data_IF_694851598017
#
_entry.id   IF_694851598017
#
_cell.length_a   1.000
_cell.length_b   1.000
_cell.length_c   1.000
_cell.angle_alpha   90.00
_cell.angle_beta   90.00
_cell.angle_gamma   90.00
#
_symmetry.space_group_name_H-M   'P 1'
#
loop_
_entity.id
_entity.type
_entity.pdbx_description
1 polymer ?
#
# COMPACT_ATOMS: atom_id res chain seq x y z
N UNK A 1 28.12 3.62 -12.58
CA UNK A 1 27.65 2.80 -11.28
C UNK A 1 27.18 1.98 -11.80
N UNK A 2 27.44 0.43 -11.68
CA UNK A 2 26.86 -0.66 -11.65
C UNK A 2 26.10 -1.22 -10.24
N UNK A 3 24.81 -1.17 -10.68
CA UNK A 3 23.90 -2.17 -9.72
C UNK A 3 24.47 -3.53 -9.49
N UNK A 4 24.88 -4.05 -8.43
CA UNK A 4 24.94 -5.64 -8.14
C UNK A 4 23.97 -5.75 -7.58
N UNK A 5 23.18 -6.93 -7.61
CA UNK A 5 21.83 -7.78 -7.19
C UNK A 5 22.72 -8.49 -5.94
N UNK A 6 22.13 -8.11 -4.74
CA UNK A 6 22.85 -8.73 -3.67
C UNK A 6 21.85 -10.28 -3.16
N UNK A 7 21.25 -10.63 -4.12
CA UNK A 7 20.15 -12.14 -4.31
C UNK A 7 19.49 -12.18 -5.80
N UNK A 8 19.53 -13.46 -5.88
CA UNK A 8 18.58 -13.31 -7.08
C UNK A 8 17.05 -13.31 -6.60
N UNK A 9 16.42 -12.81 -7.94
CA UNK A 9 15.14 -12.43 -7.61
C UNK A 9 14.19 -13.53 -7.58
N UNK A 10 13.03 -13.54 -6.39
CA UNK A 10 12.09 -14.34 -6.66
C UNK A 10 11.26 -14.64 -7.03
N UNK A 11 10.54 -15.22 -7.83
CA UNK A 11 9.63 -14.95 -8.59
C UNK A 11 8.17 -14.56 -8.14
N UNK A 12 7.12 -13.74 -8.08
CA UNK A 12 6.09 -13.95 -7.54
C UNK A 12 5.16 -13.20 -9.04
N UNK A 13 3.61 -13.99 -7.99
CA UNK A 13 2.74 -14.41 -9.17
C UNK A 13 1.11 -13.36 -8.73
N UNK A 14 0.22 -13.08 -9.58
CA UNK A 14 -1.07 -12.26 -9.45
C UNK A 14 -1.02 -12.59 -8.11
N UNK A 15 -1.22 -13.81 -7.94
CA UNK A 15 -2.23 -14.51 -6.53
C UNK A 15 -1.32 -14.33 -5.33
N UNK A 16 -0.06 -14.11 -5.73
CA UNK A 16 0.44 -13.37 -4.46
C UNK A 16 0.33 -11.68 -3.65
N UNK A 17 0.15 -10.96 -4.86
CA UNK A 17 -0.56 -9.65 -4.94
C UNK A 17 -1.42 -9.56 -4.46
N UNK A 18 -2.73 -10.23 -4.66
CA UNK A 18 -4.10 -10.31 -4.77
C UNK A 18 -4.05 -10.80 -3.39
N UNK A 19 -3.42 -11.64 -2.90
CA UNK A 19 -3.31 -12.18 -0.71
C UNK A 19 -2.45 -10.75 0.15
N UNK A 20 -1.92 -10.10 -0.64
CA UNK A 20 -1.18 -10.04 0.10
C UNK A 20 -2.24 -8.41 0.46
N UNK A 21 -3.00 -7.77 -0.71
CA UNK A 21 -3.94 -6.59 -0.76
C UNK A 21 -4.94 -7.26 -0.22
N UNK A 22 -5.67 -8.28 -0.37
CA UNK A 22 -6.92 -9.10 0.71
C UNK A 22 -6.48 -8.93 1.97
N UNK A 23 -5.77 -9.47 2.48
CA UNK A 23 -5.20 -9.14 4.07
C UNK A 23 -5.23 -7.88 4.60
N UNK A 24 -4.72 -6.46 3.75
CA UNK A 24 -4.55 -5.68 3.99
C UNK A 24 -5.85 -4.56 4.58
N UNK A 25 -6.83 -5.25 3.13
CA UNK A 25 -8.03 -4.80 2.87
C UNK A 25 -8.89 -5.61 4.33
N UNK A 26 -9.02 -6.79 4.66
CA UNK A 26 -9.86 -7.61 5.74
C UNK A 26 -9.13 -6.72 6.97
N UNK A 27 -8.15 -6.31 7.24
CA UNK A 27 -7.60 -5.36 8.95
C UNK A 27 -8.39 -3.97 9.04
N UNK A 28 -8.78 -3.67 8.32
CA UNK A 28 -9.76 -2.37 8.42
C UNK A 28 -9.04 -1.27 8.96
N UNK A 29 -7.67 -1.20 8.55
CA UNK A 29 -6.86 -0.31 9.04
C UNK A 29 -7.47 1.07 8.96
N UNK A 30 -7.40 2.15 10.25
CA UNK A 30 -8.31 3.57 10.09
C UNK A 30 -7.09 4.33 9.17
N UNK A 31 -7.73 5.19 8.39
CA UNK A 31 -6.56 6.32 7.91
C UNK A 31 -6.42 7.63 8.32
N UNK A 32 -5.21 7.50 8.71
CA UNK A 32 -4.17 8.86 9.37
C UNK A 32 -3.91 9.91 8.26
N UNK A 33 -3.64 11.05 8.84
CA UNK A 33 -2.62 12.15 7.94
C UNK A 33 -2.50 13.14 8.81
N UNK A 34 -0.96 13.78 8.30
CA UNK A 34 -0.39 14.82 9.14
C UNK A 34 0.00 15.56 7.89
N UNK A 35 0.61 16.47 8.24
CA UNK A 35 1.31 17.37 7.44
C UNK A 35 3.13 17.61 7.68
N UNK A 36 3.92 17.10 6.65
CA UNK A 36 4.91 17.21 6.91
C UNK A 36 6.28 18.01 5.58
N UNK A 37 6.90 18.75 6.22
CA UNK A 37 7.84 19.91 4.81
C UNK A 37 6.86 19.86 3.84
N UNK A 38 5.81 20.60 4.57
CA UNK A 38 4.41 21.36 3.38
C UNK A 38 3.62 20.63 2.54
N UNK A 39 3.53 18.71 2.50
CA UNK A 39 3.23 18.29 2.05
C UNK A 39 1.95 17.38 2.76
N UNK A 40 0.96 16.85 2.30
CA UNK A 40 -0.39 16.24 2.94
C UNK A 40 0.17 14.68 2.97
N UNK A 41 0.32 13.88 4.02
CA UNK A 41 0.93 13.02 3.90
C UNK A 41 -0.38 11.89 4.33
N UNK A 42 -0.65 10.81 3.67
CA UNK A 42 -1.80 9.91 3.82
C UNK A 42 -0.98 8.33 4.27
N UNK A 43 -1.62 7.65 5.17
CA UNK A 43 -1.14 6.44 5.38
C UNK A 43 -2.44 5.85 6.18
N UNK A 44 -2.53 4.47 6.90
CA UNK A 44 -3.61 3.57 7.22
C UNK A 44 -2.67 2.82 8.38
N UNK A 45 -3.07 2.60 9.44
CA UNK A 45 -2.68 2.06 10.49
C UNK A 45 -0.91 2.71 10.65
N UNK A 46 -0.26 1.61 10.68
CA UNK A 46 1.35 1.36 11.07
C UNK A 46 1.82 1.19 9.45
N UNK A 47 0.97 1.48 8.16
CA UNK A 47 1.85 1.50 6.88
C UNK A 47 2.86 2.85 6.85
N UNK A 48 3.47 2.75 5.91
CA UNK A 48 4.08 3.42 5.35
C UNK A 48 3.58 5.04 5.39
N UNK A 49 3.65 5.87 5.56
CA UNK A 49 3.04 7.34 4.64
C UNK A 49 3.41 7.82 3.71
N UNK A 50 2.53 8.39 2.29
CA UNK A 50 3.09 8.98 0.72
C UNK A 50 2.40 10.17 1.33
N UNK A 51 2.91 11.52 0.54
CA UNK A 51 2.64 12.33 -0.11
C UNK A 51 1.29 12.10 -0.83
N UNK A 52 0.19 12.80 -0.69
CA UNK A 52 -0.87 12.47 -1.73
C UNK A 52 -1.92 13.96 -1.04
N UNK A 53 -2.57 14.38 -2.17
CA UNK A 53 -3.38 15.61 -2.04
C UNK A 53 -5.05 14.76 -2.49
N UNK A 54 -4.71 13.77 -2.56
CA UNK A 54 -6.41 13.16 -3.30
C UNK A 54 -7.64 12.99 -2.32
N UNK A 55 -8.77 12.44 -2.53
CA UNK A 55 -9.70 12.10 -1.62
C UNK A 55 -9.18 10.17 -1.03
N UNK A 56 -9.61 10.36 -0.15
CA UNK A 56 -9.06 8.43 0.42
C UNK A 56 -10.31 7.73 1.19
N UNK A 57 -10.16 7.13 0.84
CA UNK A 57 -11.60 6.25 2.03
C UNK A 57 -11.39 6.41 3.66
N UNK A 58 -11.92 6.20 4.42
CA UNK A 58 -11.78 6.23 5.39
C UNK A 58 -10.87 4.91 6.38
N UNK A 59 -11.42 3.81 5.50
CA UNK A 59 -10.67 2.02 6.33
C UNK A 59 -10.62 1.45 4.88
N UNK A 60 -9.40 0.55 5.19
CA UNK A 60 -8.67 0.44 4.14
C UNK A 60 -9.77 -1.28 3.92
N UNK A 61 -10.68 -2.10 4.74
CA UNK A 61 -11.84 -2.55 4.58
C UNK A 61 -12.92 -1.85 3.47
N UNK A 62 -13.19 -0.57 3.10
CA UNK A 62 -13.85 0.34 2.29
C UNK A 62 -13.56 0.19 1.22
N UNK A 63 -12.59 -0.11 0.39
CA UNK A 63 -11.66 -0.64 -0.61
C UNK A 63 -12.80 -1.51 -1.46
N UNK A 64 -12.86 -2.47 -0.71
CA UNK A 64 -13.72 -3.60 -1.30
C UNK A 64 -12.49 -4.62 -1.93
N UNK A 65 -13.14 -6.08 -2.59
CA UNK A 65 -12.25 -6.82 -3.12
C UNK A 65 -11.07 -5.82 -4.73
N UNK A 66 -9.95 -6.31 -4.45
CA UNK A 66 -9.02 -5.64 -5.51
C UNK A 66 -8.61 -7.19 -6.24
N UNK A 67 -8.99 -7.24 -7.49
CA UNK A 67 -8.49 -7.74 -8.74
C UNK A 67 -7.42 -7.06 -9.33
N UNK A 68 -6.24 -8.18 -9.10
CA UNK A 68 -4.94 -7.91 -10.23
C UNK A 68 -5.16 -9.09 -11.05
N UNK A 69 -5.00 -8.24 -12.52
CA UNK A 69 -5.03 -8.31 -14.03
C UNK A 69 -3.70 -8.05 -14.23
N UNK A 70 -3.63 -8.82 -15.40
CA UNK A 70 -2.45 -8.89 -16.21
C UNK A 70 -2.71 -7.87 -17.76
#
# INVERSE_FOLDING_TARGET
MVFEPLRLPTPVTAEDFARGVSELVNQALPRHHQEEGGSRMITWGDLPAYACGGTHVLLTSDVGEVQITL
#
